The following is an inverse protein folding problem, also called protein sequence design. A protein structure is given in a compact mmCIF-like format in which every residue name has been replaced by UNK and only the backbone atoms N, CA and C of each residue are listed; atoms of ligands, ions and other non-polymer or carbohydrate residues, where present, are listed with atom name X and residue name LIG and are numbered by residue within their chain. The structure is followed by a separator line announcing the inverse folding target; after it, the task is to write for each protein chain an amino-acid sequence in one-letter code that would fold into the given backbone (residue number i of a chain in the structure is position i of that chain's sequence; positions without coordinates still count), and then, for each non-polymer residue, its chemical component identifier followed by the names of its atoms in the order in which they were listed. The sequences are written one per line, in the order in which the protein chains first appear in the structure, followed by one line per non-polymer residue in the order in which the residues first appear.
data_IF_128378226296
#
_entry.id   IF_128378226296
#
_cell.length_a   1.000
_cell.length_b   1.000
_cell.length_c   1.000
_cell.angle_alpha   90.00
_cell.angle_beta   90.00
_cell.angle_gamma   90.00
#
_symmetry.space_group_name_H-M   'P 1'
#
loop_
_entity.id
_entity.type
_entity.pdbx_description
1 polymer ?
#
# COMPACT_ATOMS: atom_id res chain seq x y z
N UNK A 1 2.82 13.22 0.52
CA UNK A 1 3.06 12.02 1.81
C UNK A 1 3.83 11.22 1.69
N UNK A 2 4.56 10.75 2.30
CA UNK A 2 5.63 9.71 2.33
C UNK A 2 5.14 8.42 2.93
N UNK A 3 5.00 7.34 2.21
CA UNK A 3 4.43 5.70 2.54
C UNK A 3 5.27 4.98 3.17
N UNK A 4 5.58 4.33 4.69
CA UNK A 4 6.28 3.76 4.25
C UNK A 4 5.73 1.86 4.52
N UNK A 5 6.06 1.15 3.71
CA UNK A 5 5.93 0.05 3.67
C UNK A 5 5.56 -1.24 4.93
N UNK A 6 4.91 -1.82 4.61
CA UNK A 6 4.33 -3.20 5.39
C UNK A 6 5.47 -3.28 6.61
N UNK A 7 6.54 -3.28 6.46
CA UNK A 7 7.55 -3.86 7.03
C UNK A 7 8.52 -2.85 8.10
N UNK A 8 8.20 -1.50 7.21
CA UNK A 8 8.99 -0.17 7.51
C UNK A 8 10.66 -0.24 7.31
N UNK A 9 10.63 -0.68 5.95
CA UNK A 9 12.30 -0.85 5.50
C UNK A 9 12.32 0.05 4.35
N UNK A 10 11.09 0.86 4.34
CA UNK A 10 11.44 1.31 2.79
C UNK A 10 10.44 2.11 2.82
N UNK A 11 10.85 3.50 2.37
CA UNK A 11 10.02 5.07 2.48
C UNK A 11 9.70 5.46 1.12
N UNK A 12 8.71 5.34 0.27
CA UNK A 12 8.01 6.22 -1.31
C UNK A 12 7.58 7.32 -0.70
N UNK A 13 8.05 8.63 -1.78
CA UNK A 13 7.32 9.75 -1.79
C UNK A 13 6.13 9.61 -2.66
N UNK A 14 4.65 10.00 -2.44
CA UNK A 14 3.86 9.89 -2.87
C UNK A 14 3.79 11.11 -4.50
N UNK A 15 4.49 12.29 -3.80
CA UNK A 15 4.57 13.01 -4.83
C UNK A 15 5.75 12.58 -6.18
N UNK A 16 6.61 11.43 -5.72
CA UNK A 16 7.26 10.80 -6.99
C UNK A 16 7.25 9.80 -7.22
N UNK A 17 5.73 9.00 -7.42
CA UNK A 17 5.42 8.12 -7.51
C UNK A 17 4.21 8.31 -8.62
N UNK A 18 3.95 7.42 -9.43
CA UNK A 18 3.03 7.81 -10.57
C UNK A 18 1.33 7.31 -10.63
N UNK A 19 1.76 6.09 -10.07
CA UNK A 19 0.65 5.43 -9.71
C UNK A 19 0.84 4.33 -8.15
N UNK A 20 -0.67 3.78 -7.58
CA UNK A 20 -0.82 3.29 -7.10
C UNK A 20 -1.71 1.88 -7.03
N UNK A 21 -1.18 0.83 -7.18
CA UNK A 21 -2.24 -0.45 -7.61
C UNK A 21 -2.16 -1.72 -6.90
N UNK A 22 -3.46 -2.39 -7.01
CA UNK A 22 -3.24 -3.88 -6.14
C UNK A 22 -3.20 -4.73 -7.67
N UNK A 23 -2.40 -5.49 -7.22
CA UNK A 23 -2.09 -6.47 -7.79
C UNK A 23 -2.86 -8.15 -7.32
N UNK A 24 -3.23 -8.60 -8.07
CA UNK A 24 -3.67 -10.46 -7.24
C UNK A 24 -2.89 -11.35 -7.91
N UNK A 25 -2.44 -12.16 -6.24
CA UNK A 25 -1.58 -13.24 -6.88
C UNK A 25 -3.07 -14.27 -6.51
N UNK A 26 -3.07 -14.80 -7.30
CA UNK A 26 -4.13 -15.59 -7.46
C UNK A 26 -3.79 -17.62 -7.16
N UNK A 27 -2.38 -17.37 -7.25
CA UNK A 27 -1.92 -19.05 -6.55
C UNK A 27 -2.05 -18.81 -4.83
N UNK A 28 -1.85 -18.18 -4.44
CA UNK A 28 -1.46 -17.90 -2.69
C UNK A 28 -2.57 -17.08 -2.43
N UNK A 29 -3.99 -16.48 -3.06
CA UNK A 29 -4.90 -15.54 -2.91
C UNK A 29 -4.23 -14.31 -1.99
N UNK A 30 -3.19 -13.83 -2.51
CA UNK A 30 -2.62 -12.63 -1.87
C UNK A 30 -3.01 -11.38 -2.79
N UNK A 31 -3.66 -10.83 -1.98
CA UNK A 31 -3.53 -9.07 -2.83
C UNK A 31 -2.37 -8.05 -2.24
N UNK A 32 -1.34 -7.83 -3.42
CA UNK A 32 -0.25 -6.87 -3.24
C UNK A 32 -0.88 -5.27 -3.65
N UNK A 33 -0.45 -4.64 -2.63
CA UNK A 33 -0.64 -3.10 -2.89
C UNK A 33 0.90 -2.85 -3.59
N UNK A 34 0.98 -1.99 -4.64
CA UNK A 34 2.20 -1.74 -5.11
C UNK A 34 2.26 -0.33 -5.36
N UNK A 35 3.29 0.50 -5.77
CA UNK A 35 3.94 1.78 -6.52
C UNK A 35 4.55 1.51 -7.26
N UNK A 36 4.65 2.12 -8.93
CA UNK A 36 5.56 2.35 -9.17
C UNK A 36 6.80 3.89 -9.06
N UNK A 37 7.84 3.25 -8.37
CA UNK A 37 9.15 4.35 -8.13
C UNK A 37 9.77 4.17 -8.83
N UNK A 38 10.40 5.37 -9.61
CA UNK A 38 11.56 5.48 -10.27
C UNK A 38 11.96 4.37 -11.02
N UNK A 39 10.31 4.13 -12.28
CA UNK A 39 10.41 2.86 -12.96
C UNK A 39 10.74 1.68 -12.58
N UNK A 40 10.35 1.44 -11.42
CA UNK A 40 10.43 0.02 -11.02
C UNK A 40 9.08 -0.33 -10.09
N UNK A 41 8.29 -1.25 -10.05
CA UNK A 41 6.69 -1.89 -9.08
C UNK A 41 7.43 -2.35 -8.27
N UNK A 42 6.99 -1.88 -6.54
CA UNK A 42 7.82 -1.53 -5.75
C UNK A 42 6.53 -2.29 -4.62
N UNK A 43 6.32 -3.43 -3.88
CA UNK A 43 5.82 -3.76 -2.97
C UNK A 43 5.72 -2.89 -1.62
N UNK A 44 4.44 -2.29 -1.35
CA UNK A 44 3.88 -1.67 -0.26
C UNK A 44 3.47 -2.41 0.67
N UNK A 45 2.68 -3.17 0.52
CA UNK A 45 1.95 -4.29 1.37
C UNK A 45 1.24 -5.36 1.34
N UNK A 46 1.35 -6.58 1.33
CA UNK A 46 0.36 -7.96 1.37
C UNK A 46 -0.59 -7.88 2.69
N UNK A 47 -2.16 -8.48 1.84
CA UNK A 47 -3.05 -8.70 1.80
C UNK A 47 -3.88 -9.76 1.72
N UNK A 48 -4.62 -10.63 2.68
CA UNK A 48 -5.31 -11.50 2.50
C UNK A 48 -6.61 -11.70 1.91
N UNK A 49 -7.12 -10.44 1.63
CA UNK A 49 -8.63 -10.08 1.74
C UNK A 49 -8.80 -9.10 0.43
N UNK A 50 -10.05 -8.95 -0.25
CA UNK A 50 -10.21 -8.17 -1.31
C UNK A 50 -10.66 -6.63 -0.31
N UNK A 51 -11.49 -7.31 0.96
CA UNK A 51 -11.96 -5.77 1.50
C UNK A 51 -11.11 -4.94 2.11
N UNK A 52 -10.06 -5.92 3.35
CA UNK A 52 -8.98 -5.41 3.60
C UNK A 52 -8.12 -4.72 1.90
N UNK A 53 -7.66 -5.04 0.94
CA UNK A 53 -6.64 -4.11 0.39
C UNK A 53 -7.46 -2.93 0.14
N UNK A 54 -9.04 -2.91 -0.45
CA UNK A 54 -10.06 -1.65 -0.62
C UNK A 54 -9.97 -1.44 0.32
N UNK A 55 -9.61 -1.31 1.49
CA UNK A 55 -10.03 -0.61 2.91
C UNK A 55 -9.06 0.42 2.98
N UNK A 56 -7.49 -0.27 3.21
CA UNK A 56 -6.11 0.19 2.68
C UNK A 56 -6.01 1.42 1.74
N UNK A 57 -6.59 0.99 0.35
CA UNK A 57 -6.43 1.72 -0.45
C UNK A 57 -7.33 3.27 -0.40
N UNK A 58 -8.36 3.15 0.16
CA UNK A 58 -9.39 4.09 0.61
C UNK A 58 -8.37 5.31 1.81
N UNK A 59 -7.72 3.98 3.01
CA UNK A 59 -7.00 5.12 3.92
C UNK A 59 -5.72 5.47 3.65
N UNK A 60 -4.99 5.57 2.54
CA UNK A 60 -4.12 6.26 1.69
C UNK A 60 -4.51 7.24 1.19
N UNK A 61 -5.39 6.93 0.23
CA UNK A 61 -6.66 7.91 -0.70
C UNK A 61 -6.81 9.23 0.97
N UNK A 62 -7.60 9.24 1.92
CA UNK A 62 -7.80 10.00 2.55
C UNK A 62 -6.54 10.41 3.58
N UNK A 63 -5.79 9.84 3.73
CA UNK A 63 -4.46 10.61 4.14
C UNK A 63 -4.04 11.36 3.55
N UNK A 64 -4.03 11.54 1.76
CA UNK A 64 -3.66 12.03 1.39
C UNK A 64 -4.41 13.34 0.76
N UNK A 65 -5.44 13.16 0.76
CA UNK A 65 -6.34 14.37 0.87
C UNK A 65 -6.31 15.27 2.03
N UNK A 66 -6.07 14.44 3.50
CA UNK A 66 -5.79 15.40 4.78
C UNK A 66 -4.69 15.80 4.60
N UNK A 67 -3.69 15.72 3.69
CA UNK A 67 -2.39 16.61 3.68
C UNK A 67 -1.45 15.73 4.98
N UNK A 68 -1.70 14.73 4.98
CA UNK A 68 -0.74 13.81 6.36
C UNK A 68 0.85 13.63 5.48
N UNK A 69 1.71 14.07 6.71
CA UNK A 69 2.66 14.13 6.11
C UNK A 69 3.11 12.28 5.69
N UNK A 70 3.16 11.27 6.99
CA UNK A 70 3.37 9.91 6.37
C UNK A 70 2.73 8.78 6.60
N UNK A 71 2.18 8.08 5.96
CA UNK A 71 1.27 7.09 6.08
C UNK A 71 2.27 5.78 6.72
N UNK A 72 2.00 4.79 6.99
CA UNK A 72 2.33 3.32 7.11
C UNK A 72 1.41 2.45 7.26
N UNK A 73 1.83 1.62 6.14
CA UNK A 73 1.23 0.29 5.59
C UNK A 73 0.92 -0.13 6.84
N UNK A 74 -0.28 -0.57 7.18
CA UNK A 74 -0.64 -1.78 8.15
C UNK A 74 -0.37 -2.86 7.80
N UNK A 75 -0.19 -3.99 8.85
CA UNK A 75 -0.34 -5.47 8.82
C UNK A 75 -1.60 -6.15 8.55
N UNK A 76 -1.73 -6.85 7.97
CA UNK A 76 -2.89 -7.85 7.80
C UNK A 76 -3.22 -7.94 9.36
N UNK A 77 -4.03 -7.54 9.67
CA UNK A 77 -4.68 -8.26 11.17
C UNK A 77 -5.52 -9.32 10.52
N UNK A 78 -5.27 -10.60 10.73
CA UNK A 78 -5.98 -11.55 11.31
C UNK A 78 -6.88 -11.49 11.78
N UNK A 79 -8.37 -11.46 11.30
CA UNK A 79 -9.49 -11.30 12.00
C UNK A 79 -8.94 -12.70 13.22
N UNK A 80 -8.81 -12.47 14.33
CA UNK A 80 -8.43 -13.66 15.28
C UNK A 80 -9.81 -14.53 16.20
#
# INVERSE_FOLDING_TARGET
MLIYDQQRTTIVNLTSIKFIEVYVDNSNDIYKICCDYKGELFSLGNYKSVIGVATIMNEILAAYEKNKRVFYMPIDLEES
#
